data_IF_556153227877
#
_entry.id   IF_556153227877
#
_cell.length_a   1.000
_cell.length_b   1.000
_cell.length_c   1.000
_cell.angle_alpha   90.00
_cell.angle_beta   90.00
_cell.angle_gamma   90.00
#
_symmetry.space_group_name_H-M   'P 1'
#
loop_
_entity.id
_entity.type
_entity.pdbx_description
1 polymer ?
#
# COMPACT_ATOMS: atom_id res chain seq x y z
N UNK A 1 19.75 -22.62 16.24
CA UNK A 1 20.48 -21.29 15.88
C UNK A 1 19.37 -20.53 15.05
N UNK A 2 19.31 -19.29 16.11
CA UNK A 2 18.24 -18.36 15.91
C UNK A 2 18.55 -17.56 15.00
N UNK A 3 18.58 -17.54 13.21
CA UNK A 3 19.15 -17.13 11.90
C UNK A 3 18.63 -15.77 12.03
N UNK A 4 17.25 -15.28 12.50
CA UNK A 4 17.05 -14.05 12.54
C UNK A 4 16.72 -13.69 13.85
N UNK A 5 17.46 -12.21 13.49
CA UNK A 5 17.08 -11.04 14.81
C UNK A 5 16.14 -10.70 15.19
N UNK A 6 15.42 -10.43 14.19
CA UNK A 6 13.58 -10.17 15.08
C UNK A 6 12.98 -9.74 13.78
N UNK A 7 11.67 -9.98 13.95
CA UNK A 7 10.16 -9.65 13.44
C UNK A 7 10.04 -7.89 13.28
N UNK A 8 10.09 -7.25 12.03
CA UNK A 8 9.22 -5.59 12.40
C UNK A 8 7.98 -5.92 11.53
N UNK A 9 7.49 -4.72 12.23
CA UNK A 9 6.20 -4.56 11.31
C UNK A 9 5.61 -3.36 10.90
N UNK A 10 5.71 -2.89 9.58
CA UNK A 10 5.43 -1.54 8.90
C UNK A 10 4.07 -1.68 8.55
N UNK A 11 3.08 -0.79 8.89
CA UNK A 11 2.19 -0.07 8.38
C UNK A 11 2.47 0.99 7.83
N UNK A 12 2.16 1.55 6.59
CA UNK A 12 2.52 2.43 5.39
C UNK A 12 1.27 3.54 5.67
N UNK A 13 0.01 2.97 5.70
CA UNK A 13 -0.94 4.02 5.78
C UNK A 13 -1.52 3.94 7.37
N UNK A 14 -1.24 3.99 8.44
CA UNK A 14 -1.38 3.61 9.91
C UNK A 14 -2.86 4.42 10.34
N UNK A 15 -2.47 5.57 9.75
CA UNK A 15 -4.58 6.11 10.14
C UNK A 15 -4.18 6.73 11.84
N UNK A 16 -5.55 6.65 12.70
CA UNK A 16 -5.48 6.75 14.20
C UNK A 16 -5.27 5.40 15.02
N UNK A 17 -4.90 4.32 14.47
CA UNK A 17 -5.00 3.50 15.20
C UNK A 17 -6.33 3.12 15.60
N UNK A 18 -7.06 3.45 15.98
CA UNK A 18 -8.82 3.49 16.69
C UNK A 18 -9.84 4.41 15.52
N UNK A 19 -10.19 3.92 14.23
CA UNK A 19 -10.99 4.64 13.38
C UNK A 19 -12.39 4.29 14.14
N UNK A 20 -13.14 5.50 14.05
CA UNK A 20 -14.89 5.34 14.16
C UNK A 20 -15.67 4.68 13.17
N UNK A 21 -16.33 3.67 13.11
CA UNK A 21 -17.49 2.83 12.46
C UNK A 21 -17.64 3.86 11.44
N UNK A 22 -19.13 3.10 10.54
CA UNK A 22 -19.34 4.20 9.72
C UNK A 22 -20.29 5.03 10.50
N UNK A 23 -20.87 4.18 10.88
CA UNK A 23 -22.32 5.47 11.84
C UNK A 23 -22.02 6.24 12.93
N UNK A 24 -20.65 6.32 13.24
CA UNK A 24 -19.73 7.11 14.24
C UNK A 24 -20.74 6.88 15.45
N UNK A 25 -20.63 5.13 15.92
CA UNK A 25 -21.46 5.40 17.29
C UNK A 25 -20.04 4.96 18.10
N UNK A 26 -19.47 3.88 17.48
CA UNK A 26 -18.29 2.83 18.10
C UNK A 26 -17.10 2.82 17.15
N UNK A 27 -16.08 2.66 18.17
CA UNK A 27 -14.47 2.53 17.63
C UNK A 27 -14.29 1.34 17.53
N UNK A 28 -13.48 1.26 16.55
CA UNK A 28 -12.66 -0.08 16.12
C UNK A 28 -11.58 0.00 16.13
N UNK A 29 -10.49 -1.24 16.74
CA UNK A 29 -9.48 -1.19 16.01
C UNK A 29 -8.69 -1.22 14.77
N UNK A 30 -7.93 -0.39 14.95
CA UNK A 30 -7.15 -0.49 13.17
C UNK A 30 -6.11 -1.31 13.34
N UNK A 31 -5.40 -1.14 12.38
CA UNK A 31 -4.49 -1.71 11.96
C UNK A 31 -2.89 -1.56 12.66
N UNK A 32 -2.51 -0.98 13.41
CA UNK A 32 -1.48 -0.35 14.06
C UNK A 32 -1.81 -1.15 15.32
N UNK A 33 -3.30 -0.97 15.97
CA UNK A 33 -3.62 -1.71 17.37
C UNK A 33 -3.65 -3.27 17.01
N UNK A 34 -4.37 -3.54 16.49
CA UNK A 34 -4.40 -4.64 16.26
C UNK A 34 -2.95 -5.70 16.19
N UNK A 35 -1.89 -5.01 15.36
CA UNK A 35 -0.86 -5.21 15.43
C UNK A 35 0.00 -5.39 16.79
N UNK A 36 0.03 -4.50 17.68
CA UNK A 36 0.59 -4.17 18.87
C UNK A 36 -0.56 -4.92 20.21
N UNK A 37 -1.48 -5.21 19.89
CA UNK A 37 -2.16 -6.73 20.36
C UNK A 37 -2.02 -7.97 20.14
N UNK A 38 -1.14 -8.65 19.50
CA UNK A 38 -0.88 -9.82 19.07
C UNK A 38 -0.11 -10.66 20.02
N UNK A 39 -0.44 -11.78 20.47
CA UNK A 39 0.31 -12.88 21.51
C UNK A 39 1.58 -12.54 21.33
N UNK A 40 2.29 -13.10 20.28
CA UNK A 40 3.44 -12.90 19.72
C UNK A 40 3.97 -11.24 19.11
N UNK A 41 4.64 -10.35 19.99
CA UNK A 41 4.72 -9.47 19.03
C UNK A 41 5.67 -9.05 18.22
N UNK A 42 5.88 -8.38 17.60
CA UNK A 42 6.78 -7.76 16.74
C UNK A 42 8.20 -7.34 17.49
N UNK A 43 8.82 -7.39 17.09
CA UNK A 43 10.38 -6.88 17.88
C UNK A 43 10.38 -5.35 18.05
N UNK A 44 9.70 -4.85 16.74
CA UNK A 44 9.85 -3.10 16.34
C UNK A 44 8.36 -2.76 15.26
N UNK A 45 7.68 -1.47 15.94
CA UNK A 45 6.69 -1.34 14.79
C UNK A 45 7.14 0.24 13.93
N UNK A 46 6.84 0.16 12.98
CA UNK A 46 6.80 1.28 12.13
C UNK A 46 5.23 1.90 11.43
N UNK A 47 4.84 3.15 11.78
CA UNK A 47 3.72 3.57 11.51
C UNK A 47 4.01 4.59 10.67
N UNK A 48 3.69 4.63 9.60
CA UNK A 48 3.79 6.37 8.50
C UNK A 48 1.89 6.33 8.63
N UNK A 49 2.18 7.93 8.94
CA UNK A 49 1.37 8.67 8.61
C UNK A 49 1.44 10.43 7.73
N UNK A 50 0.83 10.93 7.29
CA UNK A 50 0.92 12.08 6.88
C UNK A 50 0.11 12.94 7.42
N UNK A 51 -0.79 12.91 8.05
CA UNK A 51 -1.87 13.97 8.42
C UNK A 51 -1.43 14.30 10.04
N UNK A 52 -1.46 15.26 10.61
CA UNK A 52 -0.67 15.68 11.73
C UNK A 52 -2.06 15.14 13.13
N UNK A 53 -2.90 15.75 12.49
CA UNK A 53 -4.00 15.21 13.68
C UNK A 53 -3.91 13.53 14.24
N UNK A 54 -3.76 13.00 13.43
CA UNK A 54 -3.59 11.50 13.08
C UNK A 54 -2.36 10.98 13.94
N UNK A 55 -1.42 11.64 13.85
CA UNK A 55 0.22 11.14 13.70
C UNK A 55 -0.18 11.48 15.59
N UNK A 56 -0.52 12.68 15.83
CA UNK A 56 -1.16 12.50 17.40
C UNK A 56 -1.57 11.93 18.10
N UNK A 57 -2.72 11.34 17.63
CA UNK A 57 -3.45 9.95 18.02
C UNK A 57 -2.64 8.39 17.80
N UNK A 58 -1.56 8.47 17.26
CA UNK A 58 -0.62 7.25 17.40
C UNK A 58 0.28 7.80 18.24
N UNK A 59 0.85 8.67 18.37
CA UNK A 59 1.73 9.24 19.76
C UNK A 59 0.85 9.20 20.82
N UNK A 60 -0.54 9.25 21.29
CA UNK A 60 -1.05 8.88 22.22
C UNK A 60 -1.50 7.11 22.64
N UNK A 61 -1.68 6.91 21.41
CA UNK A 61 -1.78 5.24 21.27
C UNK A 61 -0.10 4.55 21.81
N UNK A 62 0.78 5.08 21.19
CA UNK A 62 2.13 4.63 22.04
C UNK A 62 2.38 5.06 23.40
N UNK A 63 1.71 5.39 24.18
CA UNK A 63 1.75 5.66 25.46
C UNK A 63 0.88 4.53 26.10
N UNK A 64 0.02 4.02 25.68
CA UNK A 64 -0.63 2.98 26.34
C UNK A 64 0.16 1.56 25.99
N UNK A 65 1.22 1.61 25.29
CA UNK A 65 1.98 0.57 25.02
C UNK A 65 3.78 0.29 25.42
N UNK A 66 3.69 1.24 26.60
CA UNK A 66 5.38 1.34 26.37
C UNK A 66 6.31 0.49 26.78
N UNK A 67 6.16 -0.96 26.36
CA UNK A 67 6.89 -2.27 26.51
C UNK A 67 7.26 -2.33 25.12
N UNK A 68 6.56 -1.63 23.94
CA UNK A 68 6.50 -2.19 22.26
C UNK A 68 7.65 -0.65 21.86
N UNK A 69 8.50 -1.27 20.90
CA UNK A 69 8.78 -0.78 20.40
C UNK A 69 8.75 0.22 19.12
N UNK A 70 8.07 1.21 19.29
CA UNK A 70 7.40 2.10 18.26
C UNK A 70 7.73 3.35 17.76
N UNK A 71 8.18 3.49 16.55
CA UNK A 71 8.15 4.30 16.22
C UNK A 71 7.05 4.73 14.76
N UNK A 72 7.75 6.62 14.99
CA UNK A 72 5.88 6.75 14.21
C UNK A 72 7.10 7.91 13.24
N UNK A 73 6.47 7.33 12.06
CA UNK A 73 7.35 8.35 10.61
C UNK A 73 6.09 9.55 10.37
N UNK A 74 6.23 10.58 10.56
CA UNK A 74 5.36 11.78 10.05
C UNK A 74 5.60 12.07 8.16
N UNK A 75 4.50 11.60 7.51
CA UNK A 75 5.15 12.29 5.89
C UNK A 75 4.21 10.64 5.02
N UNK A 76 4.59 11.22 3.79
CA UNK A 76 4.78 10.37 2.59
C UNK A 76 4.77 9.06 2.96
N UNK A 77 3.87 7.68 2.55
CA UNK A 77 3.78 6.38 2.61
C UNK A 77 5.91 6.45 1.87
N UNK A 78 5.35 6.60 0.57
CA UNK A 78 6.52 6.37 -0.22
C UNK A 78 7.84 6.63 0.05
N UNK A 79 7.78 8.20 0.28
CA UNK A 79 9.22 8.69 0.73
C UNK A 79 9.79 7.86 2.31
N UNK A 80 8.84 8.07 3.41
CA UNK A 80 9.32 7.44 4.55
C UNK A 80 10.03 5.71 4.60
N UNK A 81 9.00 4.91 3.55
CA UNK A 81 9.62 3.72 3.26
C UNK A 81 10.89 3.75 2.50
N UNK A 82 11.11 4.17 1.55
CA UNK A 82 12.27 4.40 0.70
C UNK A 82 13.62 4.95 1.59
N UNK A 83 13.21 6.24 1.75
CA UNK A 83 14.31 7.15 2.59
C UNK A 83 15.01 6.45 4.31
N UNK A 84 13.91 5.96 5.18
CA UNK A 84 13.55 6.20 6.24
C UNK A 84 13.58 4.28 6.61
N UNK A 85 13.04 3.43 6.51
CA UNK A 85 12.76 2.10 6.42
C UNK A 85 13.61 0.81 5.96
N UNK A 86 13.12 1.09 4.60
CA UNK A 86 13.86 0.15 3.79
C UNK A 86 15.40 0.03 3.84
N UNK A 87 16.52 1.14 4.13
CA UNK A 87 17.76 0.86 4.17
C UNK A 87 18.08 0.64 5.97
N UNK A 88 17.30 0.35 6.52
CA UNK A 88 17.37 -0.28 8.09
C UNK A 88 17.05 -2.09 7.98
N UNK A 89 16.60 -2.46 6.92
CA UNK A 89 16.22 -3.70 6.13
C UNK A 89 17.01 -4.67 5.42
N UNK A 90 18.08 -4.48 4.76
CA UNK A 90 19.33 -5.13 4.00
C UNK A 90 18.33 -6.53 4.81
N UNK A 91 18.97 -7.22 3.56
CA UNK A 91 18.89 -8.77 3.99
C UNK A 91 19.97 -9.41 4.79
N UNK A 92 21.19 -8.53 4.85
CA UNK A 92 22.59 -9.41 5.88
C UNK A 92 21.92 -8.31 7.55
N UNK A 93 21.17 -7.73 7.12
CA UNK A 93 21.00 -7.78 8.54
C UNK A 93 19.92 -8.81 9.47
N UNK A 94 19.49 -9.69 8.83
CA UNK A 94 18.92 -10.92 9.94
C UNK A 94 18.15 -10.38 10.05
N UNK A 95 17.04 -9.46 9.86
CA UNK A 95 15.70 -8.60 10.75
C UNK A 95 15.07 -9.61 8.98
N UNK A 96 13.72 -9.37 9.90
CA UNK A 96 12.57 -9.31 8.28
C UNK A 96 11.76 -9.10 8.99
N UNK A 97 10.60 -8.10 8.38
CA UNK A 97 9.22 -7.17 8.37
C UNK A 97 8.36 -8.01 7.42
N UNK A 98 7.23 -7.39 8.10
CA UNK A 98 5.86 -7.40 7.41
C UNK A 98 5.61 -6.08 6.79
N UNK A 99 5.16 -5.57 5.92
CA UNK A 99 4.29 -4.65 5.27
C UNK A 99 3.06 -4.60 4.73
N UNK A 100 2.22 -3.65 6.09
CA UNK A 100 0.81 -3.96 5.23
C UNK A 100 0.65 -2.18 5.13
N UNK A 101 0.54 -2.70 3.21
CA UNK A 101 0.08 -1.51 2.72
C UNK A 101 -1.43 -1.52 2.69
N UNK A 102 -2.32 -0.27 3.29
CA UNK A 102 -3.64 -0.06 2.66
C UNK A 102 -3.76 1.00 2.50
N UNK A 103 -3.90 1.25 1.04
CA UNK A 103 -3.56 2.77 0.67
C UNK A 103 -5.16 3.24 0.30
N UNK A 104 -5.79 4.56 0.99
CA UNK A 104 -7.09 5.29 0.62
C UNK A 104 -7.01 5.37 -1.12
N UNK A 105 -6.24 5.65 -1.63
CA UNK A 105 -6.53 5.61 -3.24
C UNK A 105 -5.05 5.18 -4.16
N UNK A 106 -4.81 5.64 -5.28
CA UNK A 106 -3.55 5.35 -6.00
C UNK A 106 -2.41 5.77 -5.27
N UNK A 107 -2.00 5.90 -4.52
CA UNK A 107 -1.16 6.10 -3.32
C UNK A 107 0.05 6.17 -3.40
N UNK A 108 0.07 4.44 -3.46
CA UNK A 108 1.12 3.62 -3.44
C UNK A 108 1.93 3.46 -5.30
N UNK A 109 3.36 3.52 -4.53
CA UNK A 109 4.28 4.10 -5.96
C UNK A 109 4.85 2.45 -6.36
N UNK A 110 5.06 1.84 -7.45
CA UNK A 110 5.69 1.01 -7.71
C UNK A 110 7.24 0.84 -7.45
N UNK A 111 7.96 1.90 -7.70
CA UNK A 111 8.91 2.21 -7.02
C UNK A 111 9.55 1.92 -5.95
N UNK A 112 8.48 2.15 -5.00
CA UNK A 112 8.93 1.64 -3.57
C UNK A 112 8.62 0.49 -3.74
N UNK A 113 7.38 -0.75 -3.96
CA UNK A 113 7.24 -1.73 -4.00
C UNK A 113 8.44 -2.23 -4.96
N UNK A 114 9.25 -1.97 -5.55
CA UNK A 114 10.68 -2.40 -6.36
C UNK A 114 12.05 -2.51 -5.09
N UNK A 115 12.27 -1.39 -4.46
CA UNK A 115 12.96 -1.09 -3.90
C UNK A 115 12.82 -2.16 -2.69
N UNK A 116 11.52 -2.09 -1.76
CA UNK A 116 10.70 -3.27 -0.94
C UNK A 116 11.55 -4.67 -1.37
N UNK A 117 11.01 -5.04 -1.98
CA UNK A 117 11.43 -6.50 -3.13
C UNK A 117 13.20 -6.68 -2.90
N UNK A 118 13.80 -5.57 -3.27
CA UNK A 118 15.28 -5.45 -3.67
C UNK A 118 15.91 -6.12 -1.96
N UNK A 119 15.30 -5.70 -0.89
CA UNK A 119 15.73 -6.14 0.45
C UNK A 119 15.84 -7.75 0.60
N UNK A 120 14.76 -8.56 -0.36
CA UNK A 120 14.46 -9.57 0.11
C UNK A 120 14.40 -9.70 1.61
N UNK A 121 13.68 -8.99 2.47
CA UNK A 121 13.91 -9.18 3.51
C UNK A 121 12.33 -8.73 4.53
N UNK A 122 11.45 -8.02 3.40
CA UNK A 122 10.24 -7.89 3.59
C UNK A 122 9.09 -8.30 2.93
N UNK A 123 8.19 -8.98 3.33
CA UNK A 123 7.00 -9.22 2.78
C UNK A 123 5.72 -8.20 2.67
N UNK A 124 5.05 -8.01 1.96
CA UNK A 124 4.01 -7.16 1.91
C UNK A 124 3.04 -8.01 1.48
N UNK A 125 2.01 -7.41 2.27
CA UNK A 125 0.49 -7.19 2.37
C UNK A 125 -0.18 -5.49 1.73
N UNK A 126 -0.83 -6.35 0.25
CA UNK A 126 -1.22 -5.21 -0.27
C UNK A 126 -2.60 -4.87 -0.09
N UNK A 127 -3.51 -3.87 -0.11
CA UNK A 127 -5.03 -3.63 -0.55
C UNK A 127 -5.17 -3.00 -1.41
N UNK A 128 -5.11 -3.72 -2.45
CA UNK A 128 -5.48 -3.10 -3.70
C UNK A 128 -6.58 -2.00 -3.93
N UNK A 129 -6.29 -0.75 -3.83
CA UNK A 129 -7.48 0.25 -4.06
C UNK A 129 -8.27 0.09 -4.98
N UNK A 130 -8.79 -0.97 -5.78
CA UNK A 130 -10.09 -1.10 -6.82
C UNK A 130 -11.27 -0.53 -7.56
N UNK A 131 -11.74 -0.03 -5.84
CA UNK A 131 -12.95 1.21 -6.12
C UNK A 131 -12.43 2.86 -6.54
N UNK A 132 -10.95 3.30 -6.39
CA UNK A 132 -10.29 4.40 -6.45
C UNK A 132 -10.32 4.01 -8.09
N UNK A 133 -9.39 2.85 -8.62
CA UNK A 133 -9.25 2.44 -9.75
C UNK A 133 -10.36 2.97 -10.65
N UNK A 134 -11.40 2.03 -10.43
CA UNK A 134 -12.92 2.04 -11.07
C UNK A 134 -13.29 3.26 -11.36
N UNK A 135 -13.24 3.72 -9.90
CA UNK A 135 -13.97 5.51 -10.01
C UNK A 135 -13.12 6.27 -11.34
N UNK A 136 -11.84 6.50 -11.19
CA UNK A 136 -10.88 7.53 -11.59
C UNK A 136 -9.98 6.63 -13.11
N UNK A 137 -9.78 5.68 -13.20
CA UNK A 137 -9.23 5.18 -14.25
C UNK A 137 -10.10 4.26 -15.24
N UNK A 138 -11.20 3.35 -14.94
CA UNK A 138 -11.76 2.23 -15.44
C UNK A 138 -12.94 3.21 -16.30
N UNK A 139 -12.94 4.45 -16.58
CA UNK A 139 -13.80 4.99 -17.54
C UNK A 139 -14.07 4.39 -18.66
N UNK A 140 -15.35 5.09 -19.03
CA UNK A 140 -15.99 4.02 -20.45
C UNK A 140 -15.09 4.22 -21.90
N UNK A 141 -14.15 5.84 -21.85
CA UNK A 141 -13.58 5.81 -22.51
C UNK A 141 -12.14 6.36 -22.30
N UNK A 142 -11.15 5.83 -22.98
CA UNK A 142 -9.87 6.15 -22.18
C UNK A 142 -9.37 7.88 -22.43
N UNK A 143 -9.64 8.41 -23.21
CA UNK A 143 -9.81 9.79 -22.80
C UNK A 143 -10.76 10.57 -21.84
N UNK A 144 -11.44 9.51 -21.32
CA UNK A 144 -11.93 10.26 -20.14
C UNK A 144 -11.28 10.10 -18.97
N UNK A 145 -10.13 9.71 -18.40
CA UNK A 145 -9.39 9.90 -17.85
C UNK A 145 -8.78 11.24 -17.45
N UNK A 146 -8.77 11.51 -16.45
CA UNK A 146 -7.70 13.08 -16.25
C UNK A 146 -6.84 12.78 -16.09
N UNK A 147 -5.55 13.57 -16.76
CA UNK A 147 -3.98 13.73 -16.38
C UNK A 147 -3.49 12.88 -15.01
N UNK A 148 -4.13 13.60 -14.51
CA UNK A 148 -3.90 13.18 -12.41
C UNK A 148 -4.33 12.05 -12.44
N UNK A 149 -5.22 11.58 -12.66
CA UNK A 149 -5.46 9.53 -12.31
C UNK A 149 -4.72 9.08 -13.17
N UNK A 150 -4.68 9.74 -14.49
CA UNK A 150 -3.42 8.60 -15.44
C UNK A 150 -2.19 8.71 -14.65
N UNK A 151 -1.59 9.58 -13.91
CA UNK A 151 0.08 9.82 -13.60
C UNK A 151 -0.19 8.92 -12.62
N UNK A 152 -1.23 9.11 -11.50
CA UNK A 152 -1.79 8.38 -10.21
C UNK A 152 -1.14 6.77 -10.67
N UNK A 153 -1.75 6.37 -11.93
CA UNK A 153 -2.05 5.19 -12.20
C UNK A 153 -0.91 4.38 -12.49
N UNK A 154 -0.20 5.28 -13.67
CA UNK A 154 0.92 5.04 -13.97
C UNK A 154 2.34 4.98 -12.77
N UNK A 155 2.12 5.45 -11.75
CA UNK A 155 2.87 5.21 -10.29
C UNK A 155 2.46 4.13 -10.06
N UNK A 156 1.41 3.96 -9.55
CA UNK A 156 1.04 2.59 -8.99
C UNK A 156 1.44 1.51 -9.72
N UNK A 157 0.83 1.86 -10.82
CA UNK A 157 1.49 0.66 -12.02
C UNK A 157 3.19 0.00 -12.50
N UNK A 158 3.38 0.97 -12.61
CA UNK A 158 5.18 1.60 -12.73
C UNK A 158 5.34 1.48 -14.15
N UNK A 159 4.53 1.53 -15.22
CA UNK A 159 4.63 1.44 -16.56
C UNK A 159 3.10 1.88 -17.15
N UNK A 160 3.23 2.76 -18.08
CA UNK A 160 1.95 3.24 -18.76
C UNK A 160 1.27 1.98 -19.60
N UNK A 161 1.78 0.36 -19.48
CA UNK A 161 0.99 -0.51 -19.75
C UNK A 161 -0.74 -0.74 -19.54
N UNK A 162 -0.49 -0.50 -18.46
CA UNK A 162 -1.95 -0.88 -17.87
C UNK A 162 -3.25 -0.79 -18.63
N UNK A 163 -3.02 0.46 -19.78
CA UNK A 163 -3.88 1.10 -20.40
C UNK A 163 -4.13 -0.10 -21.57
N UNK A 164 -3.84 -0.72 -22.07
CA UNK A 164 -3.88 -2.10 -22.56
C UNK A 164 -4.44 -3.42 -22.12
N UNK A 165 -4.46 -3.40 -20.67
CA UNK A 165 -4.96 -3.89 -19.60
C UNK A 165 -6.57 -4.26 -19.48
N UNK A 166 -6.91 -2.36 -19.41
CA UNK A 166 -8.09 -1.96 -19.25
C UNK A 166 -9.01 -1.54 -20.78
N UNK A 167 -8.04 -1.44 -21.81
CA UNK A 167 -8.80 -0.53 -22.88
C UNK A 167 -8.43 -1.62 -24.07
N UNK A 168 -9.86 -1.63 -25.10
CA UNK A 168 -9.48 -2.13 -26.05
C UNK A 168 -9.73 -1.47 -27.36
N UNK A 169 -9.39 -1.31 -28.43
CA UNK A 169 -9.62 -0.49 -29.39
C UNK A 169 -10.93 -1.03 -30.52
N UNK A 170 -12.14 -0.48 -30.51
CA UNK A 170 -13.26 -0.71 -31.07
C UNK A 170 -13.49 0.08 -32.70
N UNK A 171 -13.79 -0.53 -33.61
CA UNK A 171 -14.54 0.47 -34.52
C UNK A 171 -15.65 0.91 -34.27
N UNK A 172 -15.87 1.81 -34.52
CA UNK A 172 -17.30 2.58 -34.44
C UNK A 172 -17.84 3.18 -36.08
N UNK A 173 -19.20 3.72 -35.51
CA UNK A 173 -19.20 4.90 -36.75
C UNK A 173 -18.67 5.85 -37.10
N UNK A 174 -17.92 6.16 -36.55
CA UNK A 174 -16.80 7.67 -36.45
C UNK A 174 -15.57 7.25 -36.49
N UNK A 175 -15.03 6.41 -36.50
CA UNK A 175 -13.70 5.77 -36.14
C UNK A 175 -13.29 4.95 -35.13
N UNK A 176 -11.75 4.45 -35.23
CA UNK A 176 -11.70 3.36 -34.07
C UNK A 176 -11.60 4.58 -32.68
N UNK A 177 -12.31 3.49 -31.41
CA UNK A 177 -12.43 4.08 -30.35
C UNK A 177 -11.77 3.21 -29.40
N UNK A 178 -10.73 3.92 -28.11
CA UNK A 178 -10.65 2.92 -26.93
C UNK A 178 -11.89 2.79 -26.25
N UNK A 179 -12.19 1.46 -26.10
CA UNK A 179 -13.33 1.65 -24.99
C UNK A 179 -13.03 0.32 -23.70
N UNK A 180 -13.50 0.55 -22.28
CA UNK A 180 -12.89 -0.21 -21.49
C UNK A 180 -13.17 -1.49 -21.75
N UNK A 181 -12.80 -2.45 -21.40
CA UNK A 181 -12.83 -4.14 -21.26
C UNK A 181 -13.53 -4.32 -20.51
N UNK A 182 -14.93 -5.28 -20.24
CA UNK A 182 -15.82 -6.06 -19.23
C UNK A 182 -14.66 -6.51 -18.44
N UNK A 183 -14.11 -6.28 -17.46
CA UNK A 183 -13.72 -7.01 -16.56
C UNK A 183 -14.10 -6.40 -15.20
N UNK A 184 -14.15 -8.21 -13.99
CA UNK A 184 -14.40 -8.01 -12.61
C UNK A 184 -12.98 -6.63 -12.13
N UNK A 185 -13.56 -6.68 -10.71
CA UNK A 185 -12.40 -5.99 -10.13
C UNK A 185 -11.19 -7.41 -9.64
N UNK A 186 -11.55 -8.14 -9.71
CA UNK A 186 -11.13 -9.48 -9.28
C UNK A 186 -9.88 -9.41 -10.23
N UNK A 187 -9.89 -9.58 -11.93
CA UNK A 187 -9.01 -9.95 -12.78
C UNK A 187 -8.39 -8.61 -12.63
N UNK A 188 -8.54 -7.09 -12.06
CA UNK A 188 -7.58 -6.50 -12.10
C UNK A 188 -6.40 -6.59 -10.40
N UNK A 189 -7.02 -7.00 -9.61
CA UNK A 189 -6.13 -7.70 -8.71
C UNK A 189 -5.32 -8.72 -8.76
N UNK A 190 -5.91 -9.93 -10.12
CA UNK A 190 -4.92 -11.09 -10.65
C UNK A 190 -3.48 -10.14 -11.23
N UNK A 191 -4.36 -9.29 -12.15
CA UNK A 191 -2.81 -8.89 -12.96
C UNK A 191 -2.16 -8.18 -11.87
N UNK A 192 -2.55 -7.10 -11.10
CA UNK A 192 -1.34 -6.43 -10.26
C UNK A 192 -0.94 -7.44 -9.61
N UNK A 193 -1.20 -8.25 -9.03
CA UNK A 193 -0.91 -9.86 -8.35
C UNK A 193 0.78 -10.26 -9.50
N UNK A 194 -0.06 -10.70 -10.30
CA UNK A 194 0.67 -10.90 -11.45
C UNK A 194 2.54 -10.49 -11.47
N UNK A 195 2.22 -9.27 -11.81
CA UNK A 195 2.70 -8.00 -11.96
C UNK A 195 3.89 -7.74 -10.62
N UNK A 196 3.26 -8.31 -9.82
CA UNK A 196 3.96 -8.09 -8.35
C UNK A 196 5.21 -9.31 -8.28
N UNK A 197 4.97 -10.74 -8.50
CA UNK A 197 5.04 -11.22 -8.90
C UNK A 197 6.54 -11.51 -9.45
N UNK A 198 6.32 -10.27 -10.47
CA UNK A 198 8.09 -10.52 -11.15
C UNK A 198 9.15 -9.58 -10.53
N UNK A 199 8.56 -9.09 -9.19
CA UNK A 199 9.33 -8.30 -8.27
C UNK A 199 9.72 -8.86 -7.08
N UNK A 200 8.38 -9.71 -7.06
CA UNK A 200 8.59 -10.44 -5.19
C UNK A 200 8.58 -12.00 -5.69
N UNK A 201 9.40 -12.37 -6.35
CA UNK A 201 9.85 -14.33 -6.41
C UNK A 201 10.00 -14.99 -5.09
N UNK A 202 9.28 -15.95 -5.46
CA UNK A 202 8.33 -16.52 -4.20
C UNK A 202 9.61 -17.68 -3.71
#
# INVERSE_FOLDING_TARGET
>A
QDWCKGYEYIDGFAGTGKPKTRDEETYVDGSPRVALDLQYPFTKYHFIESTEWRIRKLEEMKTEFPDRQIEIYPGDCNKMLREQIVPTLPRSSYKRAVAFLDPFGMQLEWNTLNEIAQTRAIEVFINLPVMAINRNVRRRREEDITPAARECMDRLWGTTDWTAEVYEEKQTLFGPERVRIKQSGKDLGRRFRNRLMEIFPN
#
